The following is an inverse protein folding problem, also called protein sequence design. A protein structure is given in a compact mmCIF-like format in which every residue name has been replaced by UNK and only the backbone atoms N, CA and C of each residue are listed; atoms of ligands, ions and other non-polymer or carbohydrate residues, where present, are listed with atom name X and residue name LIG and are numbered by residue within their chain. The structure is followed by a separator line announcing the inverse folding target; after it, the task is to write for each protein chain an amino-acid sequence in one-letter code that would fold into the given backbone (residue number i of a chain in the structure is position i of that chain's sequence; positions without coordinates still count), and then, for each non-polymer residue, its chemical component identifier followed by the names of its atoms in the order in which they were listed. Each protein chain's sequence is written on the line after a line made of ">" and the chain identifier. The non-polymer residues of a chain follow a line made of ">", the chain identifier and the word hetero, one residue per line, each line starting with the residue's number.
data_IF_796350180983
#
_entry.id   IF_796350180983
#
_cell.length_a   1.000
_cell.length_b   1.000
_cell.length_c   1.000
_cell.angle_alpha   90.00
_cell.angle_beta   90.00
_cell.angle_gamma   90.00
#
_symmetry.space_group_name_H-M   'P 1'
#
loop_
_entity.id
_entity.type
_entity.pdbx_description
1 polymer ?
#
# COMPACT_ATOMS: atom_id res chain seq x y z
N UNK A 1 14.38 -17.17 -48.08
CA UNK A 1 13.59 -15.95 -47.80
C UNK A 1 13.14 -16.36 -46.44
N UNK A 2 12.29 -17.19 -46.21
CA UNK A 2 11.45 -17.66 -44.83
C UNK A 2 12.17 -17.46 -43.26
N UNK A 3 14.01 -17.90 -43.70
CA UNK A 3 14.95 -17.70 -42.39
C UNK A 3 15.09 -16.86 -42.27
N UNK A 4 14.96 -15.94 -43.19
CA UNK A 4 15.58 -14.30 -42.77
C UNK A 4 14.47 -13.42 -42.23
N UNK A 5 13.45 -13.56 -42.42
CA UNK A 5 12.22 -13.88 -41.30
C UNK A 5 12.07 -13.69 -40.06
N UNK A 6 12.79 -15.14 -40.00
CA UNK A 6 12.64 -15.97 -38.67
C UNK A 6 13.59 -14.95 -37.66
N UNK A 7 14.84 -14.93 -38.62
CA UNK A 7 15.44 -14.22 -37.59
C UNK A 7 15.77 -12.97 -37.07
N UNK A 8 15.22 -12.20 -38.22
CA UNK A 8 14.76 -10.50 -37.51
C UNK A 8 13.94 -10.58 -36.73
N UNK A 9 12.62 -11.39 -36.27
CA UNK A 9 11.61 -11.79 -35.64
C UNK A 9 12.23 -11.78 -34.67
N UNK A 10 13.24 -12.91 -34.32
CA UNK A 10 13.80 -13.59 -32.84
C UNK A 10 14.42 -12.24 -32.52
N UNK A 11 15.12 -11.29 -33.33
CA UNK A 11 16.18 -10.30 -33.06
C UNK A 11 15.41 -9.44 -32.33
N UNK A 12 14.30 -8.86 -32.77
CA UNK A 12 12.61 -7.65 -31.99
C UNK A 12 12.22 -8.49 -31.18
N UNK A 13 12.02 -9.47 -30.91
CA UNK A 13 11.24 -10.00 -29.79
C UNK A 13 12.37 -10.16 -28.49
N UNK A 14 13.99 -10.38 -28.73
CA UNK A 14 14.66 -10.08 -28.12
C UNK A 14 15.09 -8.99 -27.43
N UNK A 15 14.84 -7.54 -28.28
CA UNK A 15 15.25 -6.24 -28.06
C UNK A 15 13.80 -5.58 -27.22
N UNK A 16 12.85 -6.20 -27.44
CA UNK A 16 11.37 -6.33 -26.65
C UNK A 16 11.28 -6.71 -25.09
N UNK A 17 11.61 -8.26 -25.15
CA UNK A 17 12.43 -8.40 -23.45
C UNK A 17 13.05 -7.88 -22.67
N UNK A 18 14.15 -7.44 -23.58
CA UNK A 18 15.22 -6.64 -22.87
C UNK A 18 14.84 -5.39 -22.28
N UNK A 19 14.07 -4.68 -23.32
CA UNK A 19 13.09 -3.49 -23.09
C UNK A 19 12.08 -3.68 -22.06
N UNK A 20 11.43 -4.37 -22.09
CA UNK A 20 9.78 -4.64 -21.15
C UNK A 20 9.87 -5.35 -20.22
N UNK A 21 10.68 -6.26 -20.12
CA UNK A 21 11.27 -7.16 -18.96
C UNK A 21 11.61 -6.50 -17.95
N UNK A 22 12.29 -5.21 -18.23
CA UNK A 22 12.81 -4.23 -16.68
C UNK A 22 11.48 -3.53 -16.05
N UNK A 23 10.11 -3.59 -16.83
CA UNK A 23 9.57 -2.92 -16.14
C UNK A 23 8.40 -4.07 -14.63
N UNK A 24 9.08 -5.04 -14.71
CA UNK A 24 8.85 -6.33 -13.27
C UNK A 24 9.43 -5.89 -12.40
N UNK A 25 10.14 -4.25 -11.79
CA UNK A 25 10.25 -4.66 -10.43
C UNK A 25 9.17 -3.75 -10.07
N UNK A 26 7.87 -4.16 -10.33
CA UNK A 26 6.56 -3.79 -9.53
C UNK A 26 6.75 -4.70 -8.20
N UNK A 27 7.79 -4.63 -7.49
CA UNK A 27 7.65 -5.58 -6.19
C UNK A 27 8.62 -4.47 -5.13
N UNK A 28 8.69 -3.19 -5.67
CA UNK A 28 9.13 -2.20 -4.83
C UNK A 28 8.14 -2.64 -3.31
N UNK A 29 8.28 -4.24 -2.47
CA UNK A 29 7.91 -4.07 -1.42
C UNK A 29 7.94 -3.14 -0.74
N UNK A 30 6.82 -1.84 -0.88
CA UNK A 30 6.59 -1.15 0.05
C UNK A 30 6.54 -1.48 1.38
N UNK A 31 7.84 -1.89 1.92
CA UNK A 31 7.86 -1.85 3.10
C UNK A 31 7.75 0.21 3.27
N UNK A 32 6.40 0.42 3.86
CA UNK A 32 5.94 1.91 3.70
C UNK A 32 7.12 1.88 4.43
N UNK A 33 8.14 3.06 4.53
CA UNK A 33 8.59 3.99 4.91
C UNK A 33 7.72 4.08 6.04
N UNK A 34 7.66 3.35 7.94
CA UNK A 34 6.68 3.90 8.74
C UNK A 34 7.25 4.94 9.06
N UNK A 35 6.63 6.33 8.29
CA UNK A 35 6.10 7.22 8.58
C UNK A 35 5.39 6.89 10.06
N UNK A 36 6.06 7.58 11.06
CA UNK A 36 5.59 7.52 12.38
C UNK A 36 4.60 8.94 12.50
N UNK A 37 3.55 9.23 10.88
CA UNK A 37 2.85 10.10 11.61
C UNK A 37 1.70 9.37 11.89
N UNK A 38 1.42 9.50 13.26
CA UNK A 38 0.53 8.70 14.02
C UNK A 38 -0.77 9.82 14.20
N UNK A 39 -1.91 9.18 12.94
CA UNK A 39 -2.79 10.04 12.93
C UNK A 39 -3.32 9.34 13.82
N UNK A 40 -3.51 11.15 14.56
CA UNK A 40 -4.30 11.37 15.90
C UNK A 40 -6.05 11.75 15.01
N UNK A 41 -6.56 11.10 16.18
CA UNK A 41 -8.10 10.55 15.72
C UNK A 41 -9.07 11.41 17.06
N UNK A 42 -9.82 12.25 17.24
CA UNK A 42 -10.53 12.97 18.07
C UNK A 42 -11.78 11.19 18.96
N UNK A 43 -11.52 11.36 20.18
CA UNK A 43 -12.70 10.38 20.76
C UNK A 43 -13.63 10.96 21.00
N UNK A 44 -15.38 10.81 20.50
CA UNK A 44 -16.41 11.01 20.58
C UNK A 44 -16.85 11.28 21.88
N UNK A 45 -16.59 10.53 22.83
CA UNK A 45 -17.09 10.76 24.29
C UNK A 45 -16.49 11.88 25.02
N UNK A 46 -15.07 11.75 24.73
CA UNK A 46 -14.33 12.92 25.71
C UNK A 46 -12.93 13.64 25.24
N UNK A 47 -13.34 13.48 24.13
CA UNK A 47 -12.62 14.80 23.34
C UNK A 47 -11.55 14.56 23.34
N UNK A 48 -10.55 13.62 23.97
CA UNK A 48 -9.10 13.20 23.94
C UNK A 48 -8.75 12.46 22.25
N UNK A 49 -7.67 12.94 21.96
CA UNK A 49 -6.79 12.84 21.21
C UNK A 49 -5.84 11.75 20.96
N UNK A 50 -6.52 10.38 20.42
CA UNK A 50 -5.92 8.92 20.63
C UNK A 50 -5.21 8.68 19.12
N UNK A 51 -4.12 8.23 19.52
CA UNK A 51 -3.31 7.15 17.71
C UNK A 51 -4.32 6.53 17.11
N UNK A 52 -4.84 6.52 16.15
CA UNK A 52 -5.61 5.53 15.43
C UNK A 52 -5.06 4.34 15.15
N UNK A 53 -3.96 3.40 15.73
CA UNK A 53 -3.71 2.71 15.65
C UNK A 53 -3.51 2.08 17.35
N UNK A 54 -3.68 2.77 18.14
CA UNK A 54 -3.86 2.60 19.63
C UNK A 54 -5.34 2.28 20.00
N UNK A 55 -6.09 3.40 19.13
CA UNK A 55 -7.52 3.66 19.28
C UNK A 55 -8.78 2.46 19.27
N UNK A 56 -9.57 1.82 19.67
CA UNK A 56 -10.36 1.16 19.69
C UNK A 56 -11.66 1.33 18.88
N UNK A 57 -11.72 1.08 17.60
CA UNK A 57 -12.55 1.38 16.41
C UNK A 57 -13.72 0.30 16.98
N UNK A 58 -15.04 1.32 16.81
CA UNK A 58 -16.26 0.54 17.01
C UNK A 58 -17.18 1.73 16.11
N UNK A 59 -18.07 0.92 15.64
CA UNK A 59 -19.60 1.42 14.94
C UNK A 59 -18.81 2.29 13.91
N UNK A 60 -17.19 2.52 13.22
CA UNK A 60 -16.97 4.17 12.48
C UNK A 60 -16.38 4.77 13.85
N UNK A 61 -16.34 5.23 14.50
CA UNK A 61 -16.08 5.76 15.31
C UNK A 61 -14.62 5.22 16.29
N UNK A 62 -13.95 5.96 16.68
CA UNK A 62 -12.62 5.83 17.47
C UNK A 62 -12.12 6.49 18.56
N UNK A 63 -12.27 5.29 19.64
CA UNK A 63 -12.22 5.18 21.30
C UNK A 63 -10.97 5.31 21.69
N UNK A 64 -10.81 5.72 22.85
CA UNK A 64 -9.39 6.57 23.75
C UNK A 64 -9.22 4.87 24.87
N UNK A 65 -10.39 4.62 25.29
CA UNK A 65 -10.60 3.46 26.25
C UNK A 65 -11.95 2.88 25.91
N UNK A 66 -12.02 1.25 26.81
CA UNK A 66 -13.80 1.13 26.63
C UNK A 66 -14.24 1.15 27.58
N UNK A 67 -14.30 2.01 28.40
CA UNK A 67 -15.23 2.74 29.00
C UNK A 67 -15.70 3.96 28.12
N UNK A 68 -15.48 4.68 27.45
CA UNK A 68 -15.50 5.49 26.67
C UNK A 68 -16.47 4.74 25.63
N UNK A 69 -15.77 3.51 24.87
CA UNK A 69 -16.75 2.46 24.07
C UNK A 69 -18.08 2.39 24.66
N UNK A 70 -18.11 1.56 25.88
CA UNK A 70 -19.33 1.46 27.01
C UNK A 70 -20.42 2.86 27.29
N UNK A 71 -19.62 3.97 27.07
CA UNK A 71 -20.62 5.09 28.08
C UNK A 71 -21.04 6.10 26.79
N UNK A 72 -21.03 5.58 25.71
CA UNK A 72 -21.12 6.36 24.47
C UNK A 72 -22.76 6.03 23.70
#
# INVERSE_FOLDING_TARGET
>A
MILKFLAIAAVLFLIYIVLFKKNREKSVTKKEDEKIEDVMVECPTCNTFVSKKEAILSNGNFYCSKECLQNN
#
